data_IF_769476383368
#
_entry.id   IF_769476383368
#
_cell.length_a   1.000
_cell.length_b   1.000
_cell.length_c   1.000
_cell.angle_alpha   90.00
_cell.angle_beta   90.00
_cell.angle_gamma   90.00
#
_symmetry.space_group_name_H-M   'P 1'
#
loop_
_entity.id
_entity.type
_entity.pdbx_description
1 polymer ?
#
# COMPACT_ATOMS: atom_id res chain seq x y z
N UNK A 1 -22.03 -20.00 8.39
CA UNK A 1 -20.76 -19.45 8.16
C UNK A 1 -20.52 -18.89 9.65
N UNK A 2 -20.57 -19.02 10.72
CA UNK A 2 -20.30 -19.03 12.08
C UNK A 2 -19.05 -19.05 12.31
N UNK A 3 -18.30 -20.39 11.42
CA UNK A 3 -17.26 -21.10 12.20
C UNK A 3 -15.78 -20.63 11.68
N UNK A 4 -15.87 -19.71 10.49
CA UNK A 4 -14.44 -19.66 10.45
C UNK A 4 -14.38 -17.96 10.05
N UNK A 5 -15.09 -17.51 10.98
CA UNK A 5 -15.13 -15.81 11.14
C UNK A 5 -13.66 -15.31 10.76
N UNK A 6 -13.11 -15.41 12.01
CA UNK A 6 -11.56 -15.25 11.95
C UNK A 6 -10.59 -15.49 11.37
N UNK A 7 -11.00 -16.31 10.10
CA UNK A 7 -10.09 -17.02 8.95
C UNK A 7 -10.25 -16.24 7.38
N UNK A 8 -11.49 -15.20 7.78
CA UNK A 8 -11.42 -13.62 6.50
C UNK A 8 -11.79 -12.49 7.00
N UNK A 9 -10.82 -11.52 6.42
CA UNK A 9 -11.32 -10.12 6.92
C UNK A 9 -12.31 -9.77 5.58
N UNK A 10 -13.34 -9.11 6.92
CA UNK A 10 -14.56 -8.05 5.74
C UNK A 10 -13.93 -7.02 5.67
N UNK A 11 -12.88 -6.43 6.66
CA UNK A 11 -12.23 -4.98 6.32
C UNK A 11 -10.91 -4.77 6.43
N UNK A 12 -9.99 -4.02 5.69
CA UNK A 12 -8.68 -4.38 6.01
C UNK A 12 -8.32 -3.61 7.43
N UNK A 13 -8.97 -3.10 8.85
CA UNK A 13 -8.33 -3.11 10.21
C UNK A 13 -8.28 -4.69 10.38
N UNK A 14 -8.99 -5.55 10.29
CA UNK A 14 -9.00 -7.06 10.23
C UNK A 14 -7.92 -8.26 9.72
N UNK A 15 -6.73 -6.75 8.66
CA UNK A 15 -5.67 -7.37 8.51
C UNK A 15 -4.54 -6.98 8.94
N UNK A 16 -4.20 -7.16 10.15
CA UNK A 16 -2.12 -7.05 10.61
C UNK A 16 -1.80 -7.55 9.90
N UNK A 17 -0.87 -6.96 8.92
CA UNK A 17 -0.47 -7.60 8.05
C UNK A 17 0.88 -8.27 8.93
N UNK A 18 1.93 -9.21 8.63
CA UNK A 18 2.91 -10.10 9.14
C UNK A 18 3.85 -9.05 9.25
N UNK A 19 4.52 -9.55 10.70
CA UNK A 19 5.68 -8.63 10.72
C UNK A 19 7.04 -9.16 10.07
N UNK A 20 7.57 -7.84 9.90
CA UNK A 20 8.76 -7.64 8.44
C UNK A 20 9.74 -8.70 9.04
N UNK A 21 10.19 -8.54 10.04
CA UNK A 21 10.89 -9.94 10.70
C UNK A 21 10.49 -11.01 10.21
N UNK A 22 9.45 -11.44 9.87
CA UNK A 22 8.78 -13.56 9.49
C UNK A 22 9.04 -12.99 7.89
N UNK A 23 8.12 -12.67 7.44
CA UNK A 23 8.54 -12.33 5.67
C UNK A 23 8.39 -10.75 5.44
N UNK A 24 9.13 -10.99 4.67
CA UNK A 24 9.67 -9.24 3.68
C UNK A 24 9.63 -10.09 2.14
N UNK A 25 9.09 -9.64 1.41
CA UNK A 25 9.37 -9.46 -0.23
C UNK A 25 10.79 -8.68 -1.02
N UNK A 26 11.57 -9.18 -1.27
CA UNK A 26 12.73 -8.12 -1.66
C UNK A 26 12.72 -8.26 -3.72
N UNK A 27 12.37 -7.39 -3.93
CA UNK A 27 12.26 -7.25 -5.62
C UNK A 27 13.46 -6.87 -5.62
N UNK A 28 14.07 -8.08 -6.79
CA UNK A 28 15.51 -8.15 -7.08
C UNK A 28 15.52 -6.76 -8.16
N UNK A 29 16.71 -6.39 -8.17
CA UNK A 29 16.87 -4.95 -8.86
C UNK A 29 17.99 -5.44 -9.46
N UNK A 30 18.21 -4.66 -10.74
CA UNK A 30 19.07 -4.87 -11.69
C UNK A 30 20.27 -3.90 -11.23
N UNK A 31 21.36 -4.00 -10.63
CA UNK A 31 22.29 -2.78 -9.97
C UNK A 31 22.70 -1.49 -10.89
N UNK A 32 22.88 -2.03 -12.46
CA UNK A 32 22.79 -0.77 -13.26
C UNK A 32 22.10 -0.12 -13.65
N UNK A 33 20.85 -0.40 -13.16
CA UNK A 33 19.72 0.76 -13.13
C UNK A 33 19.24 1.74 -12.79
N UNK A 34 19.40 2.94 -12.69
CA UNK A 34 19.13 4.34 -11.99
C UNK A 34 17.11 4.39 -12.02
N UNK A 35 16.90 4.76 -10.97
CA UNK A 35 15.71 5.09 -10.02
C UNK A 35 14.95 6.15 -11.24
N UNK A 36 13.51 6.22 -11.90
CA UNK A 36 13.11 6.43 -12.49
C UNK A 36 12.02 6.90 -12.12
N UNK A 37 11.37 8.76 -12.09
CA UNK A 37 10.33 9.26 -11.75
C UNK A 37 9.30 9.48 -12.62
N UNK A 38 8.40 8.53 -12.28
CA UNK A 38 7.62 8.98 -13.56
C UNK A 38 6.38 10.10 -13.16
N UNK A 39 5.82 10.85 -14.34
CA UNK A 39 4.91 11.96 -14.00
C UNK A 39 4.00 11.65 -13.56
N UNK A 40 3.34 12.18 -12.39
CA UNK A 40 2.01 12.04 -12.14
C UNK A 40 0.67 11.69 -13.44
N UNK A 41 -0.29 10.64 -13.31
CA UNK A 41 -1.14 10.49 -14.37
C UNK A 41 -2.21 11.65 -13.95
N UNK A 42 -2.72 12.44 -14.89
CA UNK A 42 -4.35 13.06 -14.76
C UNK A 42 -5.34 12.42 -14.91
N UNK A 43 -6.54 12.34 -13.93
CA UNK A 43 -7.70 11.50 -13.94
C UNK A 43 -8.21 12.89 -13.59
N UNK A 44 -9.89 12.24 -14.11
CA UNK A 44 -10.97 12.96 -13.98
C UNK A 44 -11.60 12.91 -12.58
N UNK A 45 -12.17 14.45 -12.68
CA UNK A 45 -12.64 15.11 -11.13
C UNK A 45 -13.16 14.04 -9.68
N UNK A 46 -14.10 13.29 -10.69
CA UNK A 46 -14.77 12.00 -10.07
C UNK A 46 -13.94 11.15 -9.74
N UNK A 47 -13.40 10.84 -10.27
CA UNK A 47 -11.97 9.61 -10.13
C UNK A 47 -11.07 9.81 -8.86
N UNK A 48 -10.49 11.54 -9.26
CA UNK A 48 -9.50 12.07 -8.00
C UNK A 48 -10.13 11.83 -6.34
N UNK A 49 -11.40 11.95 -6.73
CA UNK A 49 -12.36 12.21 -5.00
C UNK A 49 -12.15 10.46 -4.49
N UNK A 50 -12.59 9.25 -5.59
CA UNK A 50 -12.89 8.51 -5.08
C UNK A 50 -10.83 7.81 -4.60
N UNK A 51 -9.92 8.04 -5.53
CA UNK A 51 -8.54 7.88 -5.01
C UNK A 51 -8.27 8.22 -3.36
N UNK A 52 -8.51 9.29 -3.29
CA UNK A 52 -8.27 10.23 -1.92
C UNK A 52 -8.88 9.25 -0.79
N UNK A 53 -10.21 8.99 -0.95
CA UNK A 53 -11.03 8.76 0.19
C UNK A 53 -10.25 7.19 0.19
N UNK A 54 -9.69 6.41 -0.74
CA UNK A 54 -9.29 5.00 -0.83
C UNK A 54 -7.82 5.86 -0.03
N UNK A 55 -6.65 6.29 -0.56
CA UNK A 55 -5.74 6.70 0.18
C UNK A 55 -5.88 6.60 1.22
N UNK A 56 -6.87 7.62 2.25
CA UNK A 56 -7.02 7.97 3.40
C UNK A 56 -7.56 6.30 4.20
N UNK A 57 -8.16 5.74 3.75
CA UNK A 57 -8.39 4.32 4.10
C UNK A 57 -7.02 3.44 4.23
N UNK A 58 -6.39 3.80 3.17
CA UNK A 58 -5.31 2.80 3.24
C UNK A 58 -3.83 3.08 4.32
N UNK A 59 -3.98 4.77 4.09
CA UNK A 59 -3.07 5.55 5.66
C UNK A 59 -3.87 4.65 6.69
N UNK A 60 -5.08 4.39 7.01
CA UNK A 60 -5.53 4.45 8.28
C UNK A 60 -5.24 3.42 8.84
N UNK A 61 -5.66 2.43 7.64
CA UNK A 61 -5.13 0.59 8.04
C UNK A 61 -3.55 0.35 8.30
N UNK A 62 -2.22 1.79 8.04
CA UNK A 62 -0.55 1.28 7.99
C UNK A 62 -0.50 0.55 7.11
N UNK A 63 -1.54 0.00 5.60
CA UNK A 63 -1.29 -0.69 4.14
C UNK A 63 -0.61 0.23 3.68
N UNK A 64 -0.44 1.33 3.72
CA UNK A 64 0.42 2.40 2.70
C UNK A 64 1.34 3.22 3.95
N UNK A 65 2.26 3.48 3.49
CA UNK A 65 3.11 4.81 4.15
C UNK A 65 3.35 6.03 3.05
N UNK A 66 3.51 7.46 3.77
CA UNK A 66 4.49 8.27 3.56
C UNK A 66 6.19 7.66 3.32
N UNK A 67 6.59 8.13 2.26
CA UNK A 67 7.84 7.88 2.32
C UNK A 67 8.57 9.25 1.67
N UNK A 68 10.15 9.95 2.37
CA UNK A 68 10.33 11.27 2.41
C UNK A 68 11.69 10.37 1.21
N UNK A 69 11.53 11.46 0.18
CA UNK A 69 12.72 11.33 -0.85
C UNK A 69 13.98 12.01 -0.58
N UNK A 70 14.35 11.76 0.90
CA UNK A 70 15.40 11.61 1.55
C UNK A 70 16.57 10.42 1.97
N UNK A 71 17.02 9.97 0.80
CA UNK A 71 17.85 9.21 0.90
C UNK A 71 18.95 9.55 -0.31
N UNK A 72 20.21 9.77 -0.42
CA UNK A 72 21.49 9.71 -0.54
C UNK A 72 22.14 10.04 0.59
#
# INVERSE_FOLDING_TARGET
LKKYRDCFAWDYNEMPGLSRNIVEHRLPLRPDKKPVKQLPRRFAPEIMTKIKAEIERLLKCKFIRTTSRNAS
#
